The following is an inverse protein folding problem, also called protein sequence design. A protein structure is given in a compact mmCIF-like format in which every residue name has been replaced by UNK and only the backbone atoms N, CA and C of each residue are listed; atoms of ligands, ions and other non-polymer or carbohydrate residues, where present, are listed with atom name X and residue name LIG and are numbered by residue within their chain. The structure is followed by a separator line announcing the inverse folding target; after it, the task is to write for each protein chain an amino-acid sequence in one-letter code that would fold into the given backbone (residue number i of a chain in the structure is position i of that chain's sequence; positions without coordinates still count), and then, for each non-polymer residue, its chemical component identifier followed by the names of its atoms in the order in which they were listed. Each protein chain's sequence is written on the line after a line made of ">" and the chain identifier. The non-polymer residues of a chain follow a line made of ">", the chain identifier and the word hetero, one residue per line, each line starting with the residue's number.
data_IF_976247786862
#
_entry.id   IF_976247786862
#
_cell.length_a   1.000
_cell.length_b   1.000
_cell.length_c   1.000
_cell.angle_alpha   90.00
_cell.angle_beta   90.00
_cell.angle_gamma   90.00
#
_symmetry.space_group_name_H-M   'P 1'
#
loop_
_entity.id
_entity.type
_entity.pdbx_description
1 polymer ?
#
# COMPACT_ATOMS: atom_id res chain seq x y z
N UNK A 1 11.92 -6.15 19.36
CA UNK A 1 12.43 -4.80 18.80
C UNK A 1 12.50 -5.37 17.29
N UNK A 2 11.27 -5.12 16.52
CA UNK A 2 10.88 -5.25 15.26
C UNK A 2 10.26 -4.67 14.57
N UNK A 3 9.95 -2.99 14.66
CA UNK A 3 8.96 -2.32 13.73
C UNK A 3 9.28 -1.57 12.93
N UNK A 4 9.88 -1.91 12.16
CA UNK A 4 9.92 -1.81 10.71
C UNK A 4 9.56 -2.87 9.59
N UNK A 5 9.59 -3.77 10.31
CA UNK A 5 9.17 -5.23 9.80
C UNK A 5 7.54 -5.06 9.90
N UNK A 6 7.11 -4.91 10.77
CA UNK A 6 5.56 -4.97 11.00
C UNK A 6 4.92 -3.82 10.32
N UNK A 7 5.21 -2.92 10.24
CA UNK A 7 4.93 -1.40 9.47
C UNK A 7 4.47 -1.91 7.78
N UNK A 8 5.44 -2.43 7.57
CA UNK A 8 5.48 -2.99 6.31
C UNK A 8 4.40 -3.90 6.26
N UNK A 9 4.43 -5.25 6.64
CA UNK A 9 3.28 -6.03 6.83
C UNK A 9 2.05 -5.17 6.51
N UNK A 10 1.72 -4.27 7.66
CA UNK A 10 0.49 -3.73 7.56
C UNK A 10 0.56 -2.88 6.42
N UNK A 11 0.97 -2.13 6.13
CA UNK A 11 0.61 -1.20 4.76
C UNK A 11 0.79 -2.17 3.48
N UNK A 12 1.23 -3.46 3.54
CA UNK A 12 0.57 -4.08 2.37
C UNK A 12 -0.33 -4.89 2.81
N UNK A 13 -0.88 -5.18 3.63
CA UNK A 13 -2.30 -5.72 4.19
C UNK A 13 -3.33 -4.50 3.52
N UNK A 14 -3.46 -3.14 4.14
CA UNK A 14 -4.13 -2.25 3.95
C UNK A 14 -3.68 -1.67 2.25
N UNK A 15 -2.75 -1.27 1.92
CA UNK A 15 -2.71 -1.55 0.06
C UNK A 15 -3.57 -2.60 -0.33
N UNK A 16 -3.17 -3.95 0.31
CA UNK A 16 -4.35 -4.71 -0.72
C UNK A 16 -5.76 -4.47 -0.99
N UNK A 17 -5.95 -4.52 0.65
CA UNK A 17 -7.33 -3.94 0.94
C UNK A 17 -8.27 -2.93 0.33
N UNK A 18 -7.27 -2.05 0.09
CA UNK A 18 -7.71 -0.56 -0.95
C UNK A 18 -8.21 -1.07 -2.23
N UNK A 19 -7.45 -1.87 -2.83
CA UNK A 19 -6.95 -2.02 -4.44
C UNK A 19 -8.34 -2.88 -4.39
N UNK A 20 -8.75 -3.83 -3.95
CA UNK A 20 -10.03 -4.82 -4.01
C UNK A 20 -11.00 -3.90 -3.44
N UNK A 21 -10.76 -2.79 -2.51
CA UNK A 21 -12.31 -2.00 -2.33
C UNK A 21 -12.97 -0.87 -3.77
N UNK A 22 -11.33 -0.78 -4.31
CA UNK A 22 -11.63 0.02 -5.81
C UNK A 22 -11.81 -0.76 -6.95
N UNK A 23 -11.88 -2.44 -6.85
CA UNK A 23 -11.94 -3.47 -7.77
C UNK A 23 -11.03 -3.26 -8.91
N UNK A 24 -9.64 -3.63 -8.42
CA UNK A 24 -8.37 -3.35 -9.34
C UNK A 24 -7.65 -4.56 -8.79
N UNK A 25 -7.42 -4.66 -10.02
CA UNK A 25 -5.92 -6.05 -10.32
C UNK A 25 -4.75 -5.49 -9.44
N UNK A 26 -3.81 -6.15 -9.40
CA UNK A 26 -2.53 -6.07 -9.34
C UNK A 26 -2.16 -5.08 -10.73
N UNK A 27 -2.24 -5.35 -11.65
CA UNK A 27 -1.83 -5.03 -12.58
C UNK A 27 -2.37 -3.93 -13.33
N UNK A 28 -3.66 -3.64 -13.46
CA UNK A 28 -4.72 -2.47 -13.06
C UNK A 28 -3.98 -1.30 -12.35
N UNK A 29 -3.79 -1.50 -10.87
CA UNK A 29 -3.49 -0.69 -9.89
C UNK A 29 -1.56 -0.42 -10.54
N UNK A 30 -1.22 -0.97 -11.21
CA UNK A 30 0.64 -0.44 -11.52
C UNK A 30 0.42 0.60 -12.30
N UNK A 31 -0.35 -0.55 -12.92
CA UNK A 31 -0.49 0.91 -14.55
C UNK A 31 -1.18 2.02 -13.93
N UNK A 32 -2.43 2.07 -13.32
CA UNK A 32 -2.79 3.75 -12.66
C UNK A 32 -1.71 4.41 -11.75
N UNK A 33 -0.88 3.81 -11.25
CA UNK A 33 0.57 4.06 -10.40
C UNK A 33 1.50 4.56 -11.31
N UNK A 34 1.61 4.07 -12.38
CA UNK A 34 3.06 3.88 -13.30
C UNK A 34 3.57 3.17 -12.49
N UNK A 35 3.76 2.16 -11.83
CA UNK A 35 4.67 0.78 -11.16
C UNK A 35 4.61 -0.70 -11.79
N UNK A 36 5.14 -0.93 -11.87
CA UNK A 36 5.24 -2.64 -12.04
C UNK A 36 4.24 -3.15 -11.46
N UNK A 37 3.39 -4.23 -12.20
CA UNK A 37 2.63 -4.82 -11.35
C UNK A 37 3.19 -6.01 -10.53
N UNK A 38 4.77 -6.29 -10.32
CA UNK A 38 5.53 -7.15 -9.60
C UNK A 38 5.88 -6.45 -8.34
N UNK A 39 6.28 -4.88 -8.48
CA UNK A 39 6.54 -4.08 -7.66
C UNK A 39 5.24 -4.19 -6.78
N UNK A 40 3.92 -3.79 -7.29
CA UNK A 40 2.69 -4.04 -6.24
C UNK A 40 2.48 -5.09 -5.51
N UNK A 41 2.98 -6.05 -6.27
CA UNK A 41 2.85 -7.79 -5.71
C UNK A 41 3.91 -7.52 -4.37
N UNK A 42 5.09 -7.38 -4.26
CA UNK A 42 5.91 -7.42 -3.21
C UNK A 42 5.79 -6.48 -2.34
N UNK A 43 4.89 -5.31 -2.89
CA UNK A 43 4.63 -4.45 -1.64
C UNK A 43 3.27 -4.99 -0.43
N UNK A 44 2.23 -5.71 -1.17
CA UNK A 44 1.23 -6.50 -0.77
C UNK A 44 1.55 -7.53 0.28
N UNK A 45 3.20 -7.73 -0.03
CA UNK A 45 3.99 -9.23 1.05
C UNK A 45 4.53 -8.40 1.83
N UNK A 46 4.54 -6.96 1.98
CA UNK A 46 5.36 -6.31 2.93
C UNK A 46 7.20 -6.48 2.20
N UNK A 47 7.29 -7.28 1.16
CA UNK A 47 8.54 -7.49 1.06
C UNK A 47 9.59 -6.45 0.23
N UNK A 48 9.15 -5.48 0.06
CA UNK A 48 9.27 -4.09 -0.25
C UNK A 48 8.67 -2.95 0.28
N UNK A 49 9.34 -2.03 0.94
CA UNK A 49 9.05 -0.69 1.65
C UNK A 49 8.57 0.31 0.26
N UNK A 50 7.28 0.67 0.55
CA UNK A 50 6.95 1.62 -0.15
C UNK A 50 7.60 3.41 0.03
N UNK A 51 8.45 3.78 -0.92
CA UNK A 51 8.86 5.60 -0.78
C UNK A 51 7.53 6.57 -0.67
N UNK A 52 8.21 7.54 0.22
CA UNK A 52 6.49 8.54 0.20
C UNK A 52 6.37 9.00 -1.37
N UNK A 53 6.82 8.80 -2.71
CA UNK A 53 6.48 8.81 -3.98
C UNK A 53 5.81 7.64 -4.37
N UNK A 54 6.55 6.44 -3.97
CA UNK A 54 5.32 5.35 -4.29
C UNK A 54 3.81 5.53 -3.04
N UNK A 55 3.87 6.22 -2.33
CA UNK A 55 2.65 6.01 -1.46
C UNK A 55 1.85 7.43 -2.09
N UNK A 56 2.35 8.11 -2.45
CA UNK A 56 1.43 9.54 -3.28
C UNK A 56 0.82 9.00 -4.58
N UNK A 57 1.59 8.18 -5.25
CA UNK A 57 1.75 7.48 -6.58
C UNK A 57 0.48 6.20 -6.60
N UNK A 58 0.24 5.68 -5.45
CA UNK A 58 -0.92 4.84 -5.19
C UNK A 58 -2.00 5.15 -4.37
N UNK A 59 -1.96 6.42 -3.64
CA UNK A 59 -3.21 6.94 -3.22
C UNK A 59 -3.84 7.83 -4.24
N UNK A 60 -3.11 8.51 -5.55
CA UNK A 60 -3.71 8.80 -6.38
C UNK A 60 -4.35 7.74 -7.35
N UNK A 61 -3.54 7.05 -7.60
CA UNK A 61 -4.45 5.85 -8.63
C UNK A 61 -5.35 4.72 -7.64
N UNK A 62 -5.80 5.13 -6.19
CA UNK A 62 -6.64 4.57 -5.61
C UNK A 62 -7.93 5.98 -5.23
N UNK A 63 -7.62 6.81 -5.93
CA UNK A 63 -8.43 8.21 -5.97
C UNK A 63 -8.74 8.51 -4.08
N UNK A 64 -7.42 8.28 -3.44
CA UNK A 64 -7.72 9.05 -1.99
C UNK A 64 -6.47 9.40 -1.57
N UNK A 65 -6.30 10.05 -0.20
CA UNK A 65 -5.63 11.00 0.37
C UNK A 65 -3.99 9.95 0.46
N UNK A 66 -2.59 10.63 0.37
CA UNK A 66 -2.08 9.86 0.66
C UNK A 66 -2.00 9.88 2.38
N UNK A 67 -2.40 10.69 3.15
CA UNK A 67 -2.58 10.73 4.62
C UNK A 67 -3.90 10.16 5.00
N UNK A 68 -4.60 9.60 4.23
CA UNK A 68 -6.04 8.49 4.44
C UNK A 68 -5.05 7.10 4.21
N UNK A 69 -4.58 7.09 3.61
CA UNK A 69 -3.71 5.59 3.37
C UNK A 69 -3.02 5.25 4.33
N UNK A 70 -2.02 5.83 4.83
CA UNK A 70 -1.27 6.22 6.46
C UNK A 70 -1.62 6.01 7.75
N UNK A 71 -3.00 6.50 7.50
CA UNK A 71 -4.13 6.41 8.59
C UNK A 71 -4.61 5.38 8.86
N UNK A 72 -4.88 4.67 7.69
CA UNK A 72 -5.18 3.17 7.59
C UNK A 72 -4.25 2.23 8.36
N UNK A 73 -3.05 2.66 7.78
CA UNK A 73 -1.58 1.74 8.04
C UNK A 73 -1.65 1.78 10.00
N UNK A 74 -1.66 2.99 10.44
CA UNK A 74 -1.20 3.47 11.58
C UNK A 74 -2.77 2.57 12.32
N UNK A 75 -3.83 2.79 12.14
CA UNK A 75 -4.77 2.34 12.77
C UNK A 75 -4.11 0.70 13.01
N UNK A 76 -3.97 0.20 11.74
CA UNK A 76 -3.51 -1.17 12.38
C UNK A 76 -2.30 -1.45 12.99
N UNK A 77 -1.28 -0.70 13.25
CA UNK A 77 -0.29 -0.98 13.99
C UNK A 77 -0.14 -1.01 15.10
N UNK A 78 -1.43 0.34 15.70
CA UNK A 78 -1.55 0.46 17.01
C UNK A 78 -2.49 -0.48 18.31
N UNK A 79 -3.33 -1.22 16.89
CA UNK A 79 -4.23 -2.74 17.54
C UNK A 79 -3.39 -3.34 18.31
N UNK A 80 -1.85 -3.26 18.65
CA UNK A 80 -1.17 -4.48 19.15
C UNK A 80 -0.41 -4.24 20.11
#
# INVERSE_FOLDING_TARGET
>A
MGGGVEVSLEFGRVLRRLRLAAGLTQEQLGQEAGLQRNYVSLMERGVNQPTITTIFKLATALNISASEMITEVEKNCIKH
#
